data_IF_047237521351
#
_entry.id   IF_047237521351
#
_cell.length_a   1.000
_cell.length_b   1.000
_cell.length_c   1.000
_cell.angle_alpha   90.00
_cell.angle_beta   90.00
_cell.angle_gamma   90.00
#
_symmetry.space_group_name_H-M   'P 1'
#
loop_
_entity.id
_entity.type
_entity.pdbx_description
1 polymer ?
#
# COMPACT_ATOMS: atom_id res chain seq x y z
N UNK A 1 5.47 17.23 23.76
CA UNK A 1 4.34 18.17 22.91
C UNK A 1 2.83 17.99 23.98
N UNK A 2 2.70 18.97 24.49
CA UNK A 2 0.80 18.81 25.07
C UNK A 2 -0.09 18.02 24.43
N UNK A 3 -0.87 17.65 24.98
CA UNK A 3 -2.13 17.22 24.45
C UNK A 3 -2.88 18.20 23.59
N UNK A 4 -3.08 19.24 24.05
CA UNK A 4 -3.48 20.18 23.12
C UNK A 4 -2.91 20.26 22.12
N UNK A 5 -1.84 20.65 21.85
CA UNK A 5 -1.19 20.69 20.99
C UNK A 5 -0.81 19.74 20.15
N UNK A 6 -1.29 18.05 20.39
CA UNK A 6 -1.45 17.07 19.82
C UNK A 6 -2.67 17.42 18.87
N UNK A 7 -3.62 17.85 19.90
CA UNK A 7 -5.09 17.38 19.08
C UNK A 7 -5.59 18.59 17.71
N UNK A 8 -4.73 19.55 18.08
CA UNK A 8 -4.07 20.54 17.34
C UNK A 8 -3.43 19.84 15.99
N UNK A 9 -2.36 19.63 16.28
CA UNK A 9 -1.45 19.42 14.89
C UNK A 9 -2.67 17.67 14.33
N UNK A 10 -3.49 16.70 15.30
CA UNK A 10 -4.48 15.98 14.78
C UNK A 10 -5.48 16.27 13.93
N UNK A 11 -6.18 17.57 14.38
CA UNK A 11 -7.07 18.60 13.34
C UNK A 11 -6.60 19.13 12.09
N UNK A 12 -5.16 19.46 12.39
CA UNK A 12 -4.53 20.16 11.28
C UNK A 12 -4.55 18.82 9.46
N UNK A 13 -4.12 17.44 10.52
CA UNK A 13 -4.12 16.47 9.37
C UNK A 13 -4.94 16.45 9.04
N UNK A 14 -5.88 15.83 9.71
CA UNK A 14 -7.47 16.00 9.49
C UNK A 14 -8.13 16.77 8.38
N UNK A 15 -7.45 18.01 8.35
CA UNK A 15 -8.00 19.12 7.32
C UNK A 15 -7.61 18.69 6.27
N UNK A 16 -5.74 18.49 6.10
CA UNK A 16 -5.17 18.46 4.64
C UNK A 16 -5.41 17.06 4.10
N UNK A 17 -5.85 16.23 5.03
CA UNK A 17 -5.87 14.97 3.87
C UNK A 17 -7.52 14.77 3.54
N UNK A 18 -8.44 15.66 3.78
CA UNK A 18 -9.66 15.83 3.43
C UNK A 18 -9.82 17.11 2.32
N UNK A 19 -8.64 18.04 2.13
CA UNK A 19 -8.47 18.58 1.20
C UNK A 19 -7.93 17.39 -0.06
N UNK A 20 -6.66 16.78 0.06
CA UNK A 20 -6.60 15.60 -0.35
C UNK A 20 -7.52 14.51 -0.92
N UNK A 21 -8.11 14.36 -0.77
CA UNK A 21 -9.46 13.37 -1.01
C UNK A 21 -10.71 13.96 -1.93
N UNK A 22 -10.28 15.43 -1.97
CA UNK A 22 -11.05 16.68 -2.78
C UNK A 22 -10.63 16.18 -4.17
N UNK A 23 -9.21 15.78 -4.68
CA UNK A 23 -9.15 15.43 -5.71
C UNK A 23 -9.36 14.27 -6.35
N UNK A 24 -10.06 14.07 -7.21
CA UNK A 24 -10.54 12.65 -7.81
C UNK A 24 -9.28 12.44 -9.32
N UNK A 25 -9.13 11.02 -8.85
CA UNK A 25 -7.85 10.56 -9.94
C UNK A 25 -8.98 10.40 -11.30
N UNK A 26 -8.61 10.62 -12.51
CA UNK A 26 -9.09 9.64 -13.92
C UNK A 26 -8.79 8.10 -14.04
N UNK A 27 -7.56 8.02 -13.45
CA UNK A 27 -6.63 6.78 -13.63
C UNK A 27 -6.37 6.51 -12.02
N UNK A 28 -6.18 4.84 -11.75
CA UNK A 28 -5.41 4.33 -10.72
C UNK A 28 -3.81 4.65 -11.12
N UNK A 29 -2.93 4.86 -11.11
CA UNK A 29 -1.28 5.40 -11.23
C UNK A 29 -0.69 6.86 -10.87
N UNK A 30 0.63 6.76 -11.65
CA UNK A 30 1.09 8.30 -11.36
C UNK A 30 0.25 9.33 -11.18
N UNK A 31 0.08 10.32 -10.70
CA UNK A 31 -0.07 11.62 -11.12
C UNK A 31 0.51 12.19 -12.68
N UNK A 32 1.38 12.02 -13.23
CA UNK A 32 1.52 12.57 -14.82
C UNK A 32 0.81 11.37 -15.71
N UNK A 33 -0.12 10.46 -15.03
CA UNK A 33 -0.55 9.29 -15.83
C UNK A 33 0.74 8.31 -16.56
N UNK A 34 1.87 8.47 -15.88
CA UNK A 34 2.92 7.55 -16.01
C UNK A 34 2.30 6.38 -15.29
N UNK A 35 3.11 4.66 -15.43
CA UNK A 35 3.12 3.96 -13.96
C UNK A 35 3.65 3.84 -13.11
N UNK A 36 2.97 3.83 -12.38
CA UNK A 36 3.33 4.26 -10.46
C UNK A 36 3.97 2.47 -9.82
N UNK A 37 5.22 3.07 -9.54
CA UNK A 37 6.38 2.42 -8.90
C UNK A 37 6.09 1.53 -8.06
N UNK A 38 4.97 0.71 -7.85
CA UNK A 38 4.82 -0.04 -6.48
C UNK A 38 5.29 -1.26 -6.84
N UNK A 39 6.06 -2.12 -5.43
CA UNK A 39 6.84 -2.99 -5.77
C UNK A 39 5.36 -4.07 -5.29
N UNK A 40 4.01 -4.28 -5.59
CA UNK A 40 3.40 -5.19 -5.86
C UNK A 40 3.57 -5.76 -7.40
N UNK A 41 3.56 -4.54 -8.26
CA UNK A 41 4.22 -5.34 -9.62
C UNK A 41 5.25 -5.34 -10.42
N UNK A 42 5.72 -5.53 -9.33
CA UNK A 42 7.84 -5.49 -9.60
C UNK A 42 8.04 -6.92 -10.44
N UNK A 43 7.00 -7.77 -10.32
CA UNK A 43 7.34 -8.85 -10.80
C UNK A 43 7.05 -9.12 -12.02
N UNK A 44 6.10 -8.74 -12.66
CA UNK A 44 5.62 -8.85 -13.58
C UNK A 44 5.13 -7.05 -14.30
N UNK A 45 6.25 -6.98 -15.32
CA UNK A 45 5.94 -5.43 -15.82
C UNK A 45 5.06 -5.32 -16.70
N UNK A 46 4.55 -6.38 -16.94
CA UNK A 46 3.19 -6.01 -17.61
C UNK A 46 2.04 -5.62 -17.18
N UNK A 47 1.49 -5.73 -16.34
CA UNK A 47 0.88 -6.05 -14.94
C UNK A 47 0.98 -4.64 -14.44
N UNK A 48 2.51 -3.80 -14.54
CA UNK A 48 2.28 -2.14 -14.48
C UNK A 48 1.99 -1.42 -15.72
N UNK A 49 0.60 -0.90 -15.50
CA UNK A 49 0.32 0.11 -16.01
C UNK A 49 -0.98 1.22 -15.43
N UNK A 50 -1.16 2.18 -15.57
CA UNK A 50 -2.19 3.14 -15.55
C UNK A 50 -3.76 2.46 -15.41
N UNK A 51 -4.16 2.15 -14.51
CA UNK A 51 -5.33 1.36 -14.34
C UNK A 51 -7.02 2.84 -14.37
N UNK A 52 -7.71 2.05 -15.70
CA UNK A 52 -8.85 3.05 -15.80
C UNK A 52 -9.46 3.44 -14.87
N UNK A 53 -10.02 1.81 -13.87
CA UNK A 53 -10.82 2.38 -12.86
C UNK A 53 -10.07 1.17 -12.05
N UNK A 54 -10.95 0.83 -10.67
CA UNK A 54 -10.32 -0.09 -9.72
C UNK A 54 -11.06 -1.19 -9.79
N UNK A 55 -11.70 -2.13 -10.53
CA UNK A 55 -11.70 -2.89 -10.79
C UNK A 55 -10.86 -3.69 -12.13
N UNK A 56 -10.20 -2.86 -12.91
CA UNK A 56 -9.01 -3.23 -13.66
C UNK A 56 -7.93 -3.82 -12.54
N UNK A 57 -7.82 -2.27 -11.82
CA UNK A 57 -6.64 -2.56 -10.77
C UNK A 57 -6.64 -3.59 -9.72
N UNK A 58 -7.77 -4.23 -9.68
CA UNK A 58 -8.09 -5.37 -8.60
C UNK A 58 -7.49 -6.35 -9.34
N UNK A 59 -7.86 -6.49 -10.89
CA UNK A 59 -7.42 -7.93 -11.67
C UNK A 59 -5.84 -7.86 -11.69
N UNK A 60 -5.25 -6.55 -12.27
CA UNK A 60 -4.11 -6.27 -12.18
C UNK A 60 -3.19 -6.84 -10.73
N UNK A 61 -3.95 -6.82 -9.46
CA UNK A 61 -3.21 -7.24 -8.34
C UNK A 61 -3.51 -8.81 -8.26
N UNK A 62 -4.48 -9.19 -9.07
CA UNK A 62 -4.76 -10.84 -9.08
C UNK A 62 -3.59 -11.49 -10.07
N UNK A 63 -3.18 -10.61 -11.01
CA UNK A 63 -2.34 -10.75 -12.16
C UNK A 63 -0.90 -10.98 -11.54
N UNK A 64 -0.36 -10.12 -10.69
CA UNK A 64 0.71 -10.50 -9.70
C UNK A 64 0.86 -11.62 -9.00
N UNK A 65 -0.43 -12.28 -8.59
CA UNK A 65 -0.27 -13.26 -7.66
C UNK A 65 -0.12 -14.58 -8.82
N UNK A 66 -0.16 -14.46 -10.17
CA UNK A 66 -0.52 -15.79 -10.80
C UNK A 66 0.26 -16.41 -10.72
N UNK A 67 0.16 -17.93 -10.20
CA UNK A 67 1.23 -18.70 -9.80
C UNK A 67 1.76 -19.26 -11.23
N UNK A 68 2.80 -20.16 -11.16
CA UNK A 68 3.34 -21.03 -12.16
C UNK A 68 2.81 -22.85 -12.26
N UNK A 69 1.79 -22.90 -11.15
CA UNK A 69 1.32 -23.97 -10.93
C UNK A 69 -0.08 -23.66 -9.63
N UNK A 70 -1.28 -24.70 -9.82
CA UNK A 70 -1.99 -24.34 -9.54
C UNK A 70 -2.19 -24.11 -8.28
N UNK A 71 -3.04 -23.39 -7.15
CA UNK A 71 -2.76 -22.98 -5.53
C UNK A 71 -4.30 -22.26 -4.99
N UNK A 72 -4.90 -23.21 -4.73
CA UNK A 72 -5.73 -23.28 -3.59
C UNK A 72 -6.31 -21.54 -3.10
N UNK A 73 -5.07 -21.41 -2.27
CA UNK A 73 -4.85 -20.55 -1.34
C UNK A 73 -4.86 -18.77 -2.15
N UNK A 74 -4.15 -18.89 -3.32
CA UNK A 74 -3.99 -17.81 -4.30
C UNK A 74 -5.04 -17.76 -4.69
N UNK A 75 -5.84 -18.69 -5.02
CA UNK A 75 -7.21 -18.72 -6.21
C UNK A 75 -8.15 -17.67 -4.95
N UNK A 76 -8.14 -18.66 -3.74
CA UNK A 76 -9.23 -17.72 -2.25
C UNK A 76 -8.57 -16.40 -2.22
N UNK A 77 -7.41 -16.32 -2.55
CA UNK A 77 -6.99 -14.35 -1.93
C UNK A 77 -7.83 -13.64 -3.15
N UNK A 78 -7.31 -14.14 -4.54
CA UNK A 78 -7.96 -13.74 -5.81
C UNK A 78 -9.70 -12.85 -5.43
N UNK A 79 -10.44 -14.10 -5.14
CA UNK A 79 -12.05 -14.40 -4.60
C UNK A 79 -11.93 -12.72 -3.61
N UNK A 80 -11.01 -12.80 -2.58
CA UNK A 80 -11.00 -11.82 -1.30
C UNK A 80 -10.64 -10.66 -2.13
N UNK A 81 -9.68 -10.71 -3.06
CA UNK A 81 -9.71 -9.03 -3.78
C UNK A 81 -10.71 -8.79 -4.71
N UNK A 82 -11.56 -9.48 -5.27
CA UNK A 82 -12.51 -9.52 -6.12
C UNK A 82 -14.02 -8.73 -5.05
N UNK A 83 -14.10 -8.99 -4.21
CA UNK A 83 -15.15 -8.75 -3.16
C UNK A 83 -14.94 -7.89 -2.24
N UNK A 84 -13.62 -6.63 -2.89
CA UNK A 84 -13.67 -5.32 -2.21
C UNK A 84 -14.36 -4.62 -2.72
N UNK A 85 -15.01 -4.18 -1.73
CA UNK A 85 -15.97 -2.98 -1.82
C UNK A 85 -14.98 -1.83 -3.06
N UNK A 86 -16.02 -1.32 -3.69
CA UNK A 86 -16.11 -0.13 -4.75
C UNK A 86 -15.68 1.27 -4.03
N UNK A 87 -14.50 1.98 -4.31
CA UNK A 87 -14.02 3.81 -4.45
C UNK A 87 -14.15 4.17 -5.14
N UNK A 88 -14.00 5.52 -4.77
CA UNK A 88 -13.41 6.46 -5.18
C UNK A 88 -12.09 6.31 -5.52
N UNK A 89 -11.23 6.50 -6.83
CA UNK A 89 -9.72 7.09 -6.96
C UNK A 89 -9.51 8.60 -6.38
N UNK A 90 -8.51 8.50 -5.05
CA UNK A 90 -7.95 9.65 -4.44
C UNK A 90 -6.48 9.46 -4.16
N UNK A 91 -6.35 11.18 -4.79
CA UNK A 91 -4.92 11.11 -4.07
C UNK A 91 -4.78 10.87 -2.41
N UNK A 92 -3.84 9.61 -2.43
CA UNK A 92 -3.31 9.25 -0.98
C UNK A 92 -1.92 9.90 -0.90
N UNK A 93 -1.15 9.85 0.45
CA UNK A 93 0.26 9.96 1.05
C UNK A 93 0.93 8.45 0.53
N UNK A 94 -0.34 7.49 1.12
CA UNK A 94 0.47 6.15 1.40
C UNK A 94 1.57 5.91 2.61
N UNK A 95 2.43 6.39 2.68
CA UNK A 95 3.20 6.06 4.32
C UNK A 95 2.79 7.52 4.89
N UNK A 96 1.54 7.63 5.46
CA UNK A 96 1.43 8.72 6.52
C UNK A 96 1.53 8.32 7.84
N UNK A 97 2.93 9.13 8.36
CA UNK A 97 3.15 8.59 9.88
C UNK A 97 3.82 10.03 10.67
N UNK A 98 4.13 9.76 11.80
CA UNK A 98 4.69 11.33 12.00
C UNK A 98 6.36 11.44 11.89
N UNK A 99 6.96 10.88 11.12
CA UNK A 99 8.47 10.99 10.73
C UNK A 99 8.37 11.53 9.19
N UNK A 100 6.82 11.75 8.87
CA UNK A 100 6.96 12.03 7.71
C UNK A 100 5.71 13.64 7.67
N UNK A 101 5.80 14.12 8.81
CA UNK A 101 5.01 15.40 9.35
C UNK A 101 6.51 16.50 10.00
N UNK A 102 6.21 17.24 9.34
CA UNK A 102 7.31 18.58 9.88
C UNK A 102 6.34 19.04 11.14
N UNK A 103 6.67 20.02 12.02
CA UNK A 103 5.77 21.00 13.02
C UNK A 103 6.88 21.63 13.15
N UNK A 104 6.19 22.56 13.16
CA UNK A 104 7.00 24.52 13.57
C UNK A 104 6.00 25.13 14.61
N UNK A 105 5.97 25.56 15.67
CA UNK A 105 4.51 26.26 16.57
C UNK A 105 3.74 25.59 16.52
N UNK A 106 3.57 24.12 16.42
CA UNK A 106 2.08 23.68 16.53
C UNK A 106 1.57 23.70 15.22
N UNK A 107 1.97 24.01 14.17
CA UNK A 107 1.77 23.70 13.01
C UNK A 107 2.45 22.89 12.35
N UNK A 108 1.50 21.98 11.70
CA UNK A 108 2.05 21.52 10.15
C UNK A 108 2.73 22.38 9.18
N UNK A 109 3.85 22.44 9.24
CA UNK A 109 4.83 23.08 7.95
C UNK A 109 5.02 22.17 6.29
N UNK A 110 5.12 20.82 6.96
CA UNK A 110 4.88 19.70 5.48
C UNK A 110 4.61 18.22 5.58
N UNK A 111 4.90 17.77 4.79
CA UNK A 111 4.43 16.48 4.85
C UNK A 111 4.94 16.15 3.78
N UNK A 112 6.21 14.77 3.80
CA UNK A 112 7.03 14.56 3.65
C UNK A 112 7.48 12.83 2.83
N UNK A 113 7.96 12.38 1.74
CA UNK A 113 8.22 11.52 1.67
C UNK A 113 6.78 10.76 0.80
N UNK A 114 6.16 11.36 -0.14
CA UNK A 114 5.51 11.23 -1.09
C UNK A 114 5.56 9.93 -1.82
N UNK A 115 6.93 9.36 -1.83
CA UNK A 115 7.27 8.18 -3.28
C UNK A 115 6.58 7.36 -2.59
N UNK A 116 6.32 6.50 -1.61
CA UNK A 116 6.11 5.19 -1.02
C UNK A 116 4.71 4.57 -0.36
N UNK A 117 4.24 3.56 -0.65
CA UNK A 117 3.17 2.92 0.24
C UNK A 117 3.70 2.28 1.02
N UNK A 118 3.19 2.79 2.25
CA UNK A 118 3.69 2.19 3.87
C UNK A 118 2.98 2.18 5.13
N UNK A 119 2.05 3.09 4.89
CA UNK A 119 1.25 3.33 5.83
C UNK A 119 0.92 2.03 7.11
N UNK A 120 0.71 0.95 6.24
CA UNK A 120 -0.01 -0.14 6.97
C UNK A 120 1.13 -1.38 6.72
N UNK A 121 2.17 -1.30 6.02
CA UNK A 121 3.03 -2.01 5.84
C UNK A 121 3.12 -3.50 7.07
N UNK A 122 3.51 -2.82 8.36
CA UNK A 122 3.64 -3.42 9.62
C UNK A 122 3.70 -2.40 10.39
N UNK A 123 2.69 -1.98 11.22
CA UNK A 123 2.08 -1.00 12.63
C UNK A 123 3.38 -1.42 13.61
N UNK A 124 4.57 -0.18 13.73
CA UNK A 124 4.64 -0.97 14.88
C UNK A 124 3.76 -0.43 16.16
N UNK A 125 3.04 -1.79 16.98
CA UNK A 125 1.69 -1.59 17.78
C UNK A 125 2.14 -0.81 19.43
N UNK A 126 3.34 -0.72 19.28
CA UNK A 126 3.72 -0.25 20.50
C UNK A 126 4.00 1.33 20.48
N UNK A 127 3.64 1.90 19.00
CA UNK A 127 4.21 3.31 18.51
C UNK A 127 2.37 4.08 19.27
N UNK A 128 3.23 4.92 19.71
CA UNK A 128 1.77 6.04 20.93
C UNK A 128 0.81 6.21 19.31
N UNK A 129 1.14 6.71 17.75
CA UNK A 129 0.28 6.79 17.18
C UNK A 129 -0.85 6.01 16.81
N UNK A 130 -0.19 4.47 17.06
CA UNK A 130 -1.39 3.24 17.20
C UNK A 130 -2.25 3.07 17.63
N UNK A 131 -1.74 3.45 19.43
CA UNK A 131 -1.90 3.18 20.64
C UNK A 131 -3.17 3.93 20.91
N UNK A 132 -3.07 5.71 20.49
CA UNK A 132 -3.98 6.57 20.64
C UNK A 132 -4.99 6.34 19.44
N UNK A 133 -4.84 5.53 18.27
CA UNK A 133 -5.39 5.07 17.59
C UNK A 133 -5.45 6.47 16.14
N UNK A 134 -4.80 7.16 16.15
CA UNK A 134 -4.57 8.94 15.65
C UNK A 134 -4.96 8.29 14.06
N UNK A 135 -5.03 7.54 13.55
CA UNK A 135 -5.35 6.85 11.68
C UNK A 135 -6.80 7.14 11.75
N UNK A 136 -7.68 6.40 12.72
CA UNK A 136 -9.02 6.33 13.43
C UNK A 136 -9.41 7.87 13.13
N UNK A 137 -9.16 8.82 13.79
CA UNK A 137 -9.20 10.28 13.80
C UNK A 137 -8.82 11.51 12.85
N UNK A 138 -8.11 10.77 12.21
CA UNK A 138 -7.69 11.85 10.67
C UNK A 138 -8.31 10.68 9.14
N UNK A 139 -8.52 10.16 9.41
CA UNK A 139 -9.04 8.93 8.31
C UNK A 139 -10.41 8.18 8.85
N UNK A 140 -11.49 8.09 7.84
CA UNK A 140 -11.86 6.83 7.91
C UNK A 140 -11.02 5.29 7.57
N UNK A 141 -11.20 4.48 8.53
CA UNK A 141 -10.59 3.38 8.50
C UNK A 141 -11.03 2.19 7.07
N UNK A 142 -10.40 1.50 6.08
CA UNK A 142 -10.60 0.59 5.31
C UNK A 142 -10.22 -1.00 6.11
N UNK A 143 -10.70 -1.23 6.92
CA UNK A 143 -10.32 -2.83 7.13
C UNK A 143 -10.35 -4.01 6.63
N UNK A 144 -11.09 -3.42 5.58
CA UNK A 144 -11.68 -5.24 4.87
C UNK A 144 -10.26 -5.23 4.15
N UNK A 145 -9.89 -3.68 2.96
CA UNK A 145 -9.16 -3.74 2.02
C UNK A 145 -7.64 -3.84 3.03
N UNK A 146 -8.00 -3.19 4.08
CA UNK A 146 -6.07 -3.90 4.46
C UNK A 146 -5.99 -5.22 5.34
N UNK A 147 -7.06 -5.80 5.52
CA UNK A 147 -6.84 -7.10 5.61
C UNK A 147 -7.08 -8.39 4.42
N UNK A 148 -7.22 -7.98 3.07
CA UNK A 148 -7.46 -8.30 1.67
C UNK A 148 -5.74 -7.73 1.43
N UNK A 149 -5.41 -6.72 1.55
CA UNK A 149 -3.74 -6.45 1.00
C UNK A 149 -2.89 -7.05 1.90
N UNK A 150 -3.09 -7.48 3.12
CA UNK A 150 -2.10 -8.22 4.13
C UNK A 150 -2.10 -9.66 3.64
N UNK A 151 -3.28 -10.39 2.99
CA UNK A 151 -3.18 -11.32 2.08
C UNK A 151 -2.71 -11.22 1.11
N UNK A 152 -2.96 -10.63 0.07
CA UNK A 152 -1.93 -10.44 -1.31
C UNK A 152 -0.74 -10.14 -1.39
N UNK A 153 0.05 -9.55 0.34
CA UNK A 153 1.09 -9.45 0.32
C UNK A 153 1.72 -10.72 0.78
N UNK A 154 0.87 -11.37 1.86
CA UNK A 154 1.70 -12.85 1.90
C UNK A 154 2.08 -13.47 1.05
N UNK A 155 1.16 -13.87 -0.20
CA UNK A 155 1.40 -14.05 -1.23
C UNK A 155 2.63 -13.95 -2.11
N UNK A 156 2.73 -12.80 -2.42
CA UNK A 156 4.01 -12.30 -3.26
C UNK A 156 4.91 -12.19 -2.59
N UNK A 157 5.19 -12.44 -1.07
CA UNK A 157 6.02 -12.18 -0.22
C UNK A 157 6.70 -13.56 -0.20
N UNK A 158 5.97 -14.66 0.13
CA UNK A 158 6.40 -16.00 -0.02
C UNK A 158 6.54 -16.34 -1.73
N UNK A 159 6.12 -16.17 -2.91
CA UNK A 159 6.37 -16.19 -4.07
C UNK A 159 8.37 -16.14 -4.30
N UNK A 160 8.27 -14.41 -3.53
CA UNK A 160 9.48 -13.74 -3.73
C UNK A 160 10.70 -14.36 -2.71
N UNK A 161 10.41 -15.07 -1.92
CA UNK A 161 11.10 -15.86 -0.91
C UNK A 161 11.83 -17.33 -1.34
N UNK A 162 10.33 -18.26 -1.42
CA UNK A 162 10.63 -19.58 -2.79
C UNK A 162 11.23 -18.93 -4.24
N UNK A 163 11.18 -17.63 -4.58
CA UNK A 163 12.13 -17.54 -5.65
C UNK A 163 13.59 -17.35 -5.36
N UNK A 164 14.08 -16.61 -4.12
CA UNK A 164 14.93 -16.05 -3.77
C UNK A 164 15.73 -17.59 -2.90
N UNK A 165 15.04 -18.18 -2.61
CA UNK A 165 15.47 -20.23 -2.47
C UNK A 165 15.61 -20.69 -3.74
N UNK A 166 15.01 -20.75 -4.46
CA UNK A 166 14.81 -21.36 -5.77
C UNK A 166 16.37 -20.89 -6.69
N UNK A 167 16.53 -19.54 -6.73
CA UNK A 167 17.88 -19.35 -7.19
C UNK A 167 19.19 -19.03 -6.36
N UNK A 168 18.79 -19.27 -5.04
CA UNK A 168 20.13 -19.91 -3.97
C UNK A 168 19.99 -21.36 -4.35
N UNK A 169 19.28 -22.15 -4.21
CA UNK A 169 19.05 -23.60 -5.28
C UNK A 169 19.87 -24.47 -6.93
N UNK A 170 19.52 -23.29 -7.30
CA UNK A 170 20.58 -23.21 -8.67
C UNK A 170 21.51 -22.84 -8.82
N UNK A 171 22.50 -23.36 -8.26
CA UNK A 171 24.10 -23.23 -8.08
C UNK A 171 24.56 -24.47 -7.65
N UNK A 172 24.05 -25.95 -8.46
CA UNK A 172 25.71 -26.63 -8.06
C UNK A 172 25.03 -27.15 -9.66
N UNK A 173 25.97 -26.67 -10.69
CA UNK A 173 27.03 -27.61 -11.72
C UNK A 173 26.64 -28.55 -12.88
N UNK A 174 26.59 -28.45 -13.84
CA UNK A 174 27.31 -28.78 -15.13
C UNK A 174 27.90 -28.13 -15.90
N UNK A 175 29.26 -28.38 -16.11
CA UNK A 175 29.77 -29.42 -16.92
C UNK A 175 30.86 -29.97 -16.65
N UNK A 176 31.23 -31.32 -17.79
CA UNK A 176 32.47 -32.22 -17.84
C UNK A 176 33.60 -32.98 -17.27
N UNK A 177 33.56 -34.30 -17.12
CA UNK A 177 34.24 -35.29 -17.23
C UNK A 177 33.69 -36.69 -16.79
#
# INVERSE_FOLDING_TARGET
>A
MCLIQKEGIIGQLSGYLSELRTVKGKTIGSVDGSSSKDPLFERDKRAYRPFKNESDFNEGIIETMKPTTQNVFIEMVADMVRAMPEHDTLITHSDIAPRNILVCDGKIVAILDWEYVKALYLPDWEDTWIIERVVDKIMKPYHIEHAVTRNVREVNWLMCFFKNIAMSSIVVGTPNQ
#
